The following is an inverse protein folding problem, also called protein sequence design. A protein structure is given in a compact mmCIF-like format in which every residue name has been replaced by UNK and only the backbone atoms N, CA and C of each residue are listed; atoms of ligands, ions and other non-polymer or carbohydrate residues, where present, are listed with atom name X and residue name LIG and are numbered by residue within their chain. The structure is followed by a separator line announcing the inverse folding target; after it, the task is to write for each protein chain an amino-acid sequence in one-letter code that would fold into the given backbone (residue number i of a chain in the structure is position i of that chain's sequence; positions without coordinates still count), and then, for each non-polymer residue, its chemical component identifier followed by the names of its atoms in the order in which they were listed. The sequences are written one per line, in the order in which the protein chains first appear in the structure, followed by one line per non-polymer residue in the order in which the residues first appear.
data_IF_012493803141
#
_entry.id   IF_012493803141
#
_cell.length_a   1.000
_cell.length_b   1.000
_cell.length_c   1.000
_cell.angle_alpha   90.00
_cell.angle_beta   90.00
_cell.angle_gamma   90.00
#
_symmetry.space_group_name_H-M   'P 1'
#
loop_
_entity.id
_entity.type
_entity.pdbx_description
1 polymer ?
#
# COMPACT_ATOMS: atom_id res chain seq x y z
N UNK A 1 9.33 -15.73 -4.33
CA UNK A 1 8.88 -13.75 -3.48
C UNK A 1 7.92 -14.25 -3.98
N UNK A 2 6.95 -13.36 -3.46
CA UNK A 2 5.35 -13.06 -4.50
C UNK A 2 5.58 -11.24 -3.49
N UNK A 3 5.11 -10.06 -4.32
CA UNK A 3 5.26 -9.03 -4.00
C UNK A 3 4.04 -8.08 -4.25
N UNK A 4 3.47 -7.50 -3.15
CA UNK A 4 2.26 -6.79 -3.60
C UNK A 4 2.10 -5.59 -2.90
N UNK A 5 1.05 -4.56 -4.20
CA UNK A 5 1.24 -3.32 -3.70
C UNK A 5 -0.06 -3.15 -3.52
N UNK A 6 -0.73 -2.24 -2.28
CA UNK A 6 -2.16 -1.80 -2.17
C UNK A 6 -2.07 -0.76 -1.51
N UNK A 7 -2.96 -0.07 -3.06
CA UNK A 7 -3.40 1.07 -2.64
C UNK A 7 -4.40 1.57 -1.39
N UNK A 8 -4.77 2.68 -0.79
CA UNK A 8 -5.73 2.42 -0.07
C UNK A 8 -5.36 1.63 1.66
N UNK A 9 -4.45 1.34 1.88
CA UNK A 9 -3.90 0.37 2.65
C UNK A 9 -4.07 0.48 3.98
N UNK A 10 -4.52 1.75 4.66
CA UNK A 10 -4.73 2.18 6.43
C UNK A 10 -5.90 2.27 6.21
N UNK A 11 -7.23 2.00 5.83
CA UNK A 11 -8.42 1.26 6.37
C UNK A 11 -9.39 0.83 5.59
N UNK A 12 -10.37 0.28 6.26
CA UNK A 12 -10.96 -0.80 5.47
C UNK A 12 -10.94 -1.94 4.72
N UNK A 13 -11.54 -1.58 3.28
CA UNK A 13 -10.90 -2.58 2.46
C UNK A 13 -9.27 -3.01 2.29
N UNK A 14 -8.88 -1.72 2.01
CA UNK A 14 -7.39 -1.80 1.71
C UNK A 14 -6.35 -2.42 2.89
N UNK A 15 -6.64 -2.20 3.86
CA UNK A 15 -6.28 -2.87 5.02
C UNK A 15 -6.55 -4.10 5.68
N UNK A 16 -7.65 -4.77 5.00
CA UNK A 16 -8.35 -5.88 5.18
C UNK A 16 -7.55 -6.73 4.12
N UNK A 17 -7.66 -6.36 2.99
CA UNK A 17 -6.57 -6.96 2.05
C UNK A 17 -5.03 -7.17 2.12
N UNK A 18 -4.54 -6.25 2.36
CA UNK A 18 -3.24 -5.89 3.28
C UNK A 18 -2.70 -7.28 3.36
N UNK A 19 -3.46 -7.16 4.99
CA UNK A 19 -3.21 -7.90 6.40
C UNK A 19 -3.83 -9.34 5.37
N UNK A 20 -4.42 -9.84 4.66
CA UNK A 20 -4.81 -11.07 3.89
C UNK A 20 -3.55 -11.32 3.01
N UNK A 21 -3.35 -10.58 2.51
CA UNK A 21 -1.88 -11.24 1.70
C UNK A 21 -0.37 -11.41 2.35
N UNK A 22 -0.64 -10.89 3.18
CA UNK A 22 0.96 -11.04 3.80
C UNK A 22 0.58 -12.34 5.11
N UNK A 23 -0.59 -12.67 5.11
CA UNK A 23 -0.93 -13.95 5.67
C UNK A 23 -0.77 -14.83 4.76
N UNK A 24 -0.75 -14.94 3.62
CA UNK A 24 -0.25 -15.85 2.39
C UNK A 24 1.22 -15.85 2.17
N UNK A 25 1.70 -15.10 3.08
CA UNK A 25 3.65 -14.74 2.53
C UNK A 25 3.68 -14.18 1.56
N UNK A 26 2.77 -12.93 1.39
CA UNK A 26 3.54 -11.65 0.19
C UNK A 26 4.17 -11.33 0.79
N UNK A 27 4.92 -10.52 0.33
CA UNK A 27 5.83 -8.71 0.66
C UNK A 27 4.86 -7.97 0.11
N UNK A 28 4.28 -7.02 1.26
CA UNK A 28 3.08 -6.11 0.65
C UNK A 28 3.41 -4.62 1.35
N UNK A 29 3.84 -3.86 -0.37
CA UNK A 29 3.78 -2.18 -0.04
C UNK A 29 2.52 -1.86 0.34
N UNK A 30 2.41 -1.06 1.22
CA UNK A 30 1.06 -0.42 1.94
C UNK A 30 1.16 1.23 1.74
N UNK A 31 0.62 1.20 0.29
CA UNK A 31 0.42 2.79 0.09
C UNK A 31 -0.93 3.83 0.46
N UNK A 32 -1.22 4.91 1.15
CA UNK A 32 -1.71 5.47 1.83
C UNK A 32 -1.49 6.70 2.54
N UNK A 33 -2.54 7.47 2.08
CA UNK A 33 -2.29 9.36 2.38
C UNK A 33 -1.74 9.92 3.74
N UNK A 34 -2.54 9.32 4.64
CA UNK A 34 -2.19 9.52 6.07
C UNK A 34 -2.11 8.36 7.06
N UNK A 35 -0.80 7.22 6.78
CA UNK A 35 -0.83 6.43 8.22
C UNK A 35 0.75 6.15 8.36
N UNK A 36 1.45 5.81 9.74
CA UNK A 36 2.95 4.97 9.76
C UNK A 36 2.66 3.92 9.07
N UNK A 37 3.12 4.28 7.68
CA UNK A 37 2.94 2.79 7.19
C UNK A 37 3.85 3.25 5.95
N UNK A 38 4.67 2.24 5.29
CA UNK A 38 5.63 2.97 4.67
C UNK A 38 5.74 3.78 3.00
N UNK A 39 4.81 3.75 2.53
CA UNK A 39 4.68 4.55 1.54
C UNK A 39 3.69 6.06 1.39
N UNK A 40 4.17 6.74 1.95
CA UNK A 40 3.05 7.91 1.85
C UNK A 40 2.61 8.49 0.28
N UNK A 41 1.31 8.52 0.24
CA UNK A 41 1.43 8.87 -1.13
C UNK A 41 -0.14 9.43 -2.10
N UNK A 42 -0.20 10.50 -2.28
CA UNK A 42 -1.83 10.59 -2.96
C UNK A 42 -1.97 10.32 -4.42
N UNK A 43 -2.15 9.41 -4.30
CA UNK A 43 -2.64 9.19 -5.97
C UNK A 43 -3.41 9.59 -6.66
N UNK A 44 -3.67 11.34 -6.36
CA UNK A 44 -4.26 11.91 -7.08
C UNK A 44 -2.96 12.87 -7.94
N UNK A 45 -2.08 12.60 -6.81
CA UNK A 45 -0.84 13.41 -8.01
C UNK A 45 0.19 12.81 -8.16
N UNK A 46 0.38 12.89 -9.58
CA UNK A 46 1.17 12.15 -10.65
C UNK A 46 2.81 11.88 -10.41
N UNK A 47 3.06 13.00 -9.75
CA UNK A 47 4.90 13.54 -9.39
C UNK A 47 4.92 12.67 -8.42
N UNK A 48 3.62 12.44 -7.15
CA UNK A 48 3.96 11.16 -5.91
C UNK A 48 3.88 9.90 -6.92
N UNK A 49 3.29 9.51 -7.17
CA UNK A 49 2.65 8.56 -7.89
C UNK A 49 4.47 7.85 -8.56
N UNK A 50 5.44 8.96 -9.05
CA UNK A 50 6.42 8.39 -9.85
C UNK A 50 7.45 7.97 -9.25
N UNK A 51 7.20 8.89 -7.84
CA UNK A 51 8.38 9.05 -6.75
C UNK A 51 8.78 7.78 -5.84
N UNK A 52 7.49 6.94 -6.38
CA UNK A 52 7.17 5.49 -5.68
C UNK A 52 8.15 4.16 -6.72
N UNK A 53 8.49 4.86 -8.11
CA UNK A 53 9.25 3.59 -8.27
C UNK A 53 10.96 3.81 -8.40
#
# INVERSE_FOLDING_TARGET
MKFAVITGASTGIGRAVAAEFEKRGYDVARVARREPGEFSCDLSDVLQVNSLI
#
